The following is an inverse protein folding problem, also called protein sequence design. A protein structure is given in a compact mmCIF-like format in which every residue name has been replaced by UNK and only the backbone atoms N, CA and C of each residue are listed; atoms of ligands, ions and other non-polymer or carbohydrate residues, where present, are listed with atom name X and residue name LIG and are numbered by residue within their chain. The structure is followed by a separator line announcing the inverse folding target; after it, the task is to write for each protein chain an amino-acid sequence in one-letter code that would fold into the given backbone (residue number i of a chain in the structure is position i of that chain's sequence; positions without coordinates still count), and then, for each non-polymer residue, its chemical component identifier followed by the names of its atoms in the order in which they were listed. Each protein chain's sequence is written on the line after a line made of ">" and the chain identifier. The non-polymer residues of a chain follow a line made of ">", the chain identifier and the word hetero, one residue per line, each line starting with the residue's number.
data_IF_010288638106
#
_entry.id   IF_010288638106
#
_cell.length_a   1.000
_cell.length_b   1.000
_cell.length_c   1.000
_cell.angle_alpha   90.00
_cell.angle_beta   90.00
_cell.angle_gamma   90.00
#
_symmetry.space_group_name_H-M   'P 1'
#
loop_
_entity.id
_entity.type
_entity.pdbx_description
1 polymer ?
#
# COMPACT_ATOMS: atom_id res chain seq x y z
N UNK A 1 33.00 -51.74 -2.52
CA UNK A 1 34.46 -51.29 -2.68
C UNK A 1 34.37 -50.01 -3.22
N UNK A 2 35.12 -48.87 -2.95
CA UNK A 2 35.60 -48.54 -1.60
C UNK A 2 34.95 -46.72 -1.31
N UNK A 3 34.89 -46.79 -0.04
CA UNK A 3 34.32 -44.79 0.37
C UNK A 3 35.97 -44.39 0.17
N UNK A 4 35.35 -43.07 -0.64
CA UNK A 4 36.22 -42.06 -0.84
C UNK A 4 35.64 -40.85 0.13
N UNK A 5 36.50 -40.44 1.17
CA UNK A 5 37.17 -39.88 2.11
C UNK A 5 37.17 -38.34 1.56
N UNK A 6 36.67 -37.43 1.79
CA UNK A 6 36.90 -36.01 1.30
C UNK A 6 37.78 -35.52 2.70
N UNK A 7 38.63 -34.55 3.10
CA UNK A 7 39.35 -34.34 4.20
C UNK A 7 38.78 -32.47 4.36
N UNK A 8 38.72 -31.99 5.55
CA UNK A 8 38.45 -31.12 5.59
C UNK A 8 39.53 -29.63 5.57
N UNK A 9 39.05 -28.68 5.09
CA UNK A 9 40.14 -27.51 5.49
C UNK A 9 40.40 -26.50 6.67
N UNK A 10 41.97 -26.91 6.88
CA UNK A 10 42.03 -26.15 8.62
C UNK A 10 41.92 -24.46 8.58
N UNK A 11 42.01 -24.05 9.39
CA UNK A 11 41.77 -22.61 9.72
C UNK A 11 42.93 -22.02 9.43
N UNK A 12 42.80 -20.75 9.08
CA UNK A 12 44.37 -20.07 8.39
C UNK A 12 44.56 -18.95 9.66
N UNK A 13 45.70 -19.11 10.32
CA UNK A 13 46.14 -17.49 11.19
C UNK A 13 46.28 -16.94 10.63
N UNK A 14 45.87 -15.67 10.86
CA UNK A 14 46.64 -14.44 10.70
C UNK A 14 47.53 -13.96 11.69
N UNK A 15 48.53 -13.68 11.42
CA UNK A 15 49.52 -13.31 11.54
C UNK A 15 49.47 -11.68 11.75
N UNK A 16 50.29 -11.33 12.68
CA UNK A 16 50.14 -9.81 13.45
C UNK A 16 51.29 -9.00 12.43
N UNK A 17 51.74 -7.83 11.79
CA UNK A 17 52.83 -7.20 11.69
C UNK A 17 52.62 -5.45 12.65
N UNK A 18 53.45 -5.56 13.73
CA UNK A 18 53.79 -4.28 14.37
C UNK A 18 55.04 -3.96 13.13
N UNK A 19 54.88 -2.37 13.06
CA UNK A 19 55.34 -1.61 12.33
C UNK A 19 55.64 -0.31 13.32
N UNK A 20 57.07 -0.38 14.08
CA UNK A 20 57.31 0.49 14.96
C UNK A 20 57.57 1.78 13.98
N UNK A 21 58.07 3.69 14.81
CA UNK A 21 58.49 4.47 13.97
C UNK A 21 57.89 5.65 13.68
N UNK A 22 57.79 6.80 14.01
CA UNK A 22 58.78 7.58 14.44
C UNK A 22 58.44 9.05 14.96
N UNK A 23 58.47 9.35 16.24
CA UNK A 23 58.27 11.19 16.45
C UNK A 23 58.78 12.14 16.06
N UNK A 24 57.73 12.85 15.81
CA UNK A 24 57.66 14.12 15.87
C UNK A 24 56.91 14.99 16.69
N UNK A 25 57.14 16.00 17.27
CA UNK A 25 57.14 16.94 18.46
C UNK A 25 56.95 18.42 17.24
N UNK A 26 55.61 18.92 17.99
CA UNK A 26 55.21 20.15 16.81
C UNK A 26 53.78 20.87 18.07
N UNK A 27 54.50 21.71 18.91
CA UNK A 27 53.56 22.86 18.90
C UNK A 27 51.76 22.40 19.37
N UNK A 28 51.64 22.97 20.32
CA UNK A 28 50.64 23.02 20.78
C UNK A 28 49.81 24.35 20.77
N UNK A 29 48.80 24.19 20.03
CA UNK A 29 47.89 25.68 20.14
C UNK A 29 46.95 25.58 20.72
N UNK A 30 46.39 26.14 21.57
CA UNK A 30 45.46 26.08 22.40
C UNK A 30 44.35 26.72 21.43
N UNK A 31 43.11 26.35 20.73
CA UNK A 31 42.22 27.15 20.56
C UNK A 31 41.14 26.80 21.57
N UNK A 32 40.73 27.79 22.15
CA UNK A 32 39.68 28.35 23.16
C UNK A 32 38.09 28.38 21.79
N UNK A 33 37.57 27.42 22.08
CA UNK A 33 36.70 27.46 21.63
C UNK A 33 35.75 27.84 22.33
N UNK A 34 34.37 28.58 21.88
CA UNK A 34 33.79 29.36 22.89
C UNK A 34 32.56 27.56 22.79
N UNK A 35 32.38 27.25 24.00
CA UNK A 35 31.47 26.38 24.58
C UNK A 35 29.86 27.35 23.96
N UNK A 36 28.88 26.80 22.54
CA UNK A 36 27.82 26.95 22.71
C UNK A 36 27.04 26.02 22.92
N UNK A 37 26.31 26.45 24.05
CA UNK A 37 25.04 25.85 24.75
C UNK A 37 24.24 25.18 23.34
N UNK A 38 24.60 24.76 23.09
CA UNK A 38 22.94 24.54 22.45
C UNK A 38 22.27 23.75 23.20
N UNK A 39 21.01 24.74 23.10
CA UNK A 39 20.09 24.24 23.36
C UNK A 39 19.43 23.08 22.67
N UNK A 40 18.84 21.98 23.73
CA UNK A 40 18.13 20.71 23.24
C UNK A 40 17.33 21.40 22.28
N UNK A 41 17.07 21.44 20.99
CA UNK A 41 15.34 21.67 20.65
C UNK A 41 15.07 20.96 21.11
N UNK A 42 13.76 20.79 21.86
CA UNK A 42 12.85 20.11 22.41
C UNK A 42 12.35 19.72 20.73
N UNK A 43 12.19 18.65 20.92
CA UNK A 43 11.28 17.71 19.47
C UNK A 43 9.75 17.82 20.24
N UNK A 44 9.05 19.25 19.80
CA UNK A 44 7.53 19.49 19.63
C UNK A 44 7.15 18.34 19.10
N UNK A 45 6.33 17.46 19.59
CA UNK A 45 5.47 16.79 18.97
C UNK A 45 4.18 17.94 17.92
N UNK A 46 4.35 17.50 16.71
CA UNK A 46 3.36 18.00 16.04
C UNK A 46 1.71 17.77 16.40
N UNK A 47 1.63 18.82 17.40
CA UNK A 47 0.14 18.49 17.98
C UNK A 47 -0.24 18.96 16.14
N UNK A 48 -0.94 17.93 15.62
CA UNK A 48 -1.93 17.94 14.92
C UNK A 48 -3.40 18.76 15.71
N UNK A 49 -3.84 20.24 15.34
CA UNK A 49 -5.28 20.82 15.49
C UNK A 49 -5.92 19.56 16.25
N UNK A 50 -6.10 19.79 17.42
CA UNK A 50 -7.66 18.55 17.56
C UNK A 50 -8.40 18.75 16.58
N UNK A 51 -8.92 17.58 16.29
CA UNK A 51 -9.93 17.01 15.30
C UNK A 51 -11.19 18.34 15.52
N UNK A 52 -11.32 19.11 14.60
CA UNK A 52 -12.82 19.54 14.47
C UNK A 52 -13.80 18.41 14.28
N UNK A 53 -14.38 18.55 15.19
CA UNK A 53 -15.75 17.46 15.71
C UNK A 53 -16.55 17.72 13.93
N UNK A 54 -16.12 17.47 13.02
CA UNK A 54 -17.07 17.40 11.82
C UNK A 54 -18.24 16.44 12.04
N UNK A 55 -19.44 17.08 12.27
CA UNK A 55 -20.41 16.85 11.88
C UNK A 55 -20.98 15.97 10.83
N UNK A 56 -20.49 15.70 9.99
CA UNK A 56 -20.71 14.68 8.79
C UNK A 56 -20.83 13.31 8.88
N UNK A 57 -21.63 12.86 8.53
CA UNK A 57 -22.29 10.96 8.99
C UNK A 57 -20.59 10.53 8.43
N UNK A 58 -20.32 9.41 8.83
CA UNK A 58 -18.91 8.71 8.70
C UNK A 58 -19.36 8.08 7.32
N UNK A 59 -21.14 7.46 6.97
CA UNK A 59 -21.31 7.03 5.42
C UNK A 59 -21.82 8.00 4.59
N UNK A 60 -21.59 8.71 4.16
CA UNK A 60 -21.91 9.45 3.22
C UNK A 60 -23.35 10.05 2.41
N UNK A 61 -23.92 10.79 2.55
CA UNK A 61 -25.63 10.75 2.06
C UNK A 61 -25.77 9.99 0.48
N UNK A 62 -26.82 9.04 0.72
CA UNK A 62 -26.88 8.43 -0.82
C UNK A 62 -26.08 7.06 -1.26
N UNK A 63 -25.35 6.94 0.05
CA UNK A 63 -24.56 5.26 0.32
C UNK A 63 -25.14 4.58 1.17
N UNK A 64 -25.08 3.11 1.49
CA UNK A 64 -25.03 2.30 2.71
C UNK A 64 -23.80 1.41 2.55
N UNK A 65 -23.57 1.34 4.19
CA UNK A 65 -22.49 0.37 4.78
C UNK A 65 -23.80 -0.79 4.98
N UNK A 66 -23.05 -2.13 4.21
CA UNK A 66 -23.31 -3.34 4.33
C UNK A 66 -22.44 -4.49 4.13
N UNK A 67 -22.50 -5.68 4.79
CA UNK A 67 -21.94 -6.55 4.84
C UNK A 67 -22.28 -8.02 4.12
N UNK A 68 -21.67 -8.76 2.85
CA UNK A 68 -22.62 -9.76 2.43
C UNK A 68 -21.19 -10.78 2.64
N UNK A 69 -21.54 -12.61 3.29
CA UNK A 69 -21.14 -13.33 2.59
C UNK A 69 -20.38 -14.08 1.54
N UNK A 70 -19.31 -13.76 1.32
CA UNK A 70 -18.48 -14.04 -0.33
C UNK A 70 -17.53 -15.31 0.55
N UNK A 71 -17.98 -17.18 -0.07
CA UNK A 71 -17.26 -17.88 0.15
C UNK A 71 -16.85 -17.96 2.40
N UNK A 72 -15.40 -17.69 2.19
CA UNK A 72 -15.29 -18.46 3.77
C UNK A 72 -15.31 -16.96 4.85
N UNK A 73 -16.29 -15.53 4.09
CA UNK A 73 -15.40 -14.03 4.65
C UNK A 73 -16.72 -13.91 4.17
N UNK A 74 -16.63 -12.71 5.66
CA UNK A 74 -17.95 -11.44 4.84
C UNK A 74 -17.33 -10.15 4.82
N UNK A 75 -17.86 -9.94 3.29
CA UNK A 75 -17.03 -8.74 3.06
C UNK A 75 -17.96 -7.23 2.92
N UNK A 76 -17.37 -6.61 4.09
CA UNK A 76 -18.05 -5.07 4.24
C UNK A 76 -17.73 -4.05 3.31
N UNK A 77 -19.00 -3.30 2.82
CA UNK A 77 -18.59 -2.51 1.72
C UNK A 77 -19.75 -1.17 1.61
N UNK A 78 -19.68 -0.06 1.09
CA UNK A 78 -20.83 1.02 0.77
C UNK A 78 -20.59 0.82 -0.52
N UNK A 79 -22.14 1.28 -0.83
CA UNK A 79 -22.88 1.28 -1.59
C UNK A 79 -23.60 2.49 -1.78
N UNK A 80 -23.78 3.36 -2.86
CA UNK A 80 -24.14 4.26 -3.72
C UNK A 80 -24.26 4.80 -5.08
N UNK A 81 -25.68 5.63 -5.17
CA UNK A 81 -25.40 6.01 -6.97
C UNK A 81 -26.15 4.96 -7.62
N UNK A 82 -26.39 5.29 -9.21
CA UNK A 82 -26.76 4.55 -9.90
C UNK A 82 -25.89 4.50 -11.49
N UNK A 83 -25.91 3.88 -12.59
CA UNK A 83 -25.49 3.74 -13.50
C UNK A 83 -24.62 2.51 -13.81
N UNK A 84 -23.27 2.75 -14.43
CA UNK A 84 -22.36 1.61 -14.63
C UNK A 84 -21.47 1.05 -13.39
N UNK A 85 -21.34 -0.40 -12.97
CA UNK A 85 -20.65 -0.65 -11.81
C UNK A 85 -19.16 0.39 -12.14
N UNK A 86 -18.85 1.16 -10.76
CA UNK A 86 -17.72 0.84 -10.42
C UNK A 86 -16.95 0.77 -8.87
N UNK A 87 -16.13 -0.49 -8.74
CA UNK A 87 -15.45 -0.71 -7.95
C UNK A 87 -14.17 0.08 -7.55
N UNK A 88 -14.15 0.54 -6.19
CA UNK A 88 -12.83 0.90 -5.08
C UNK A 88 -11.79 0.27 -4.78
N UNK A 89 -10.65 0.32 -4.49
CA UNK A 89 -10.22 -1.53 -4.11
C UNK A 89 -9.28 -0.26 -3.05
N UNK A 90 -8.89 -0.39 -1.86
CA UNK A 90 -8.33 0.43 -1.22
C UNK A 90 -6.60 -0.03 -0.64
N UNK A 91 -5.76 0.70 -0.05
CA UNK A 91 -4.58 -0.26 0.06
C UNK A 91 -4.42 -0.61 1.51
N UNK A 92 -2.93 -0.43 1.96
CA UNK A 92 -2.43 -0.33 3.18
C UNK A 92 -2.28 0.70 3.92
N UNK A 93 -2.57 0.97 4.95
CA UNK A 93 -3.62 0.32 6.50
C UNK A 93 -4.91 1.14 6.04
N UNK A 94 -5.57 1.59 4.86
CA UNK A 94 -6.79 1.90 4.59
C UNK A 94 -7.95 0.76 4.54
N UNK A 95 -8.86 1.40 4.77
CA UNK A 95 -10.22 0.74 4.15
C UNK A 95 -11.17 1.33 3.08
N UNK A 96 -12.49 1.28 3.04
CA UNK A 96 -13.19 1.93 1.98
C UNK A 96 -13.10 3.22 2.50
N UNK A 97 -13.03 4.25 3.68
CA UNK A 97 -12.84 5.26 3.85
C UNK A 97 -12.02 6.06 2.92
N UNK A 98 -11.06 5.35 2.54
CA UNK A 98 -9.67 6.07 1.48
C UNK A 98 -11.30 6.99 0.60
N UNK A 99 -11.86 6.47 -0.20
CA UNK A 99 -12.72 6.77 -0.97
C UNK A 99 -13.77 7.68 -0.76
N UNK A 100 -14.05 8.25 0.28
CA UNK A 100 -14.94 8.87 1.19
C UNK A 100 -15.52 10.02 0.26
N UNK A 101 -13.91 10.69 -0.16
CA UNK A 101 -14.45 12.50 -0.58
C UNK A 101 -14.45 11.95 -2.23
N UNK A 102 -14.31 11.01 -2.68
CA UNK A 102 -14.96 10.68 -4.17
C UNK A 102 -15.69 10.09 -4.68
N UNK A 103 -16.60 9.90 -2.85
CA UNK A 103 -18.15 8.88 -2.90
C UNK A 103 -19.27 9.79 -4.41
N UNK A 104 -19.41 11.21 -3.01
CA UNK A 104 -20.69 11.50 -4.09
C UNK A 104 -20.45 12.03 -4.97
N UNK A 105 -19.20 12.60 -5.59
CA UNK A 105 -18.91 12.93 -7.13
C UNK A 105 -19.40 11.13 -8.17
N UNK A 106 -18.53 10.88 -7.71
CA UNK A 106 -18.52 9.18 -8.50
C UNK A 106 -20.44 8.79 -8.95
N UNK A 107 -20.75 8.72 -7.69
CA UNK A 107 -22.48 7.85 -7.29
C UNK A 107 -23.04 9.12 -8.39
N UNK A 108 -22.52 10.05 -8.55
CA UNK A 108 -24.33 10.68 -9.87
C UNK A 108 -23.71 10.26 -11.37
N UNK A 109 -22.86 9.26 -11.51
CA UNK A 109 -22.40 8.62 -12.77
C UNK A 109 -22.17 6.85 -12.77
N UNK A 110 -22.43 6.17 -11.45
CA UNK A 110 -22.16 5.17 -11.49
C UNK A 110 -22.45 4.26 -10.17
N UNK A 111 -22.85 2.99 -10.67
CA UNK A 111 -23.10 2.27 -9.30
C UNK A 111 -21.73 2.12 -8.12
N UNK A 112 -21.28 2.75 -7.22
CA UNK A 112 -19.83 2.99 -6.64
C UNK A 112 -20.22 1.61 -5.54
N UNK A 113 -19.27 0.72 -5.49
CA UNK A 113 -19.07 -0.16 -4.35
C UNK A 113 -17.44 -0.33 -4.35
N UNK A 114 -17.25 0.01 -2.70
CA UNK A 114 -15.90 0.65 -2.20
C UNK A 114 -16.01 -0.40 -1.28
N UNK A 115 -15.46 -1.66 -1.55
CA UNK A 115 -15.39 -3.01 -0.07
C UNK A 115 -14.16 -2.90 0.84
N UNK A 116 -14.23 -2.84 1.83
CA UNK A 116 -12.97 -3.35 2.65
C UNK A 116 -12.62 -4.46 2.22
N UNK A 117 -11.36 -5.05 2.18
CA UNK A 117 -10.32 -6.35 1.79
C UNK A 117 -10.74 -7.06 2.59
N UNK A 118 -10.36 -8.68 2.57
CA UNK A 118 -10.31 -9.32 3.77
C UNK A 118 -9.47 -8.59 4.99
N UNK A 119 -9.53 -8.75 6.05
CA UNK A 119 -8.48 -8.56 7.21
C UNK A 119 -8.34 -6.77 7.42
N UNK A 120 -9.32 -5.96 6.54
CA UNK A 120 -9.28 -4.66 6.74
C UNK A 120 -10.91 -4.05 7.02
N UNK A 121 -11.06 -2.82 7.67
CA UNK A 121 -12.15 -2.41 8.02
C UNK A 121 -13.16 -3.41 9.00
N UNK A 122 -14.11 -3.29 8.88
CA UNK A 122 -15.49 -4.33 8.89
C UNK A 122 -15.37 -5.47 8.01
N UNK A 123 -14.55 -5.93 7.25
CA UNK A 123 -14.41 -7.37 7.10
C UNK A 123 -14.11 -8.48 7.49
N UNK A 124 -13.88 -9.61 7.64
CA UNK A 124 -13.52 -10.65 8.23
C UNK A 124 -12.16 -11.07 8.08
N UNK A 125 -11.48 -11.54 9.36
CA UNK A 125 -9.89 -11.35 8.92
C UNK A 125 -9.70 -12.84 9.50
N UNK A 126 -9.90 -13.49 8.19
CA UNK A 126 -9.53 -14.94 8.32
C UNK A 126 -7.67 -15.32 8.46
N UNK A 127 -7.54 -17.08 8.82
CA UNK A 127 -6.62 -17.01 9.23
C UNK A 127 -5.43 -16.80 8.20
N UNK A 128 -5.84 -16.76 6.87
CA UNK A 128 -4.92 -17.39 5.37
C UNK A 128 -5.91 -16.86 3.90
N UNK A 129 -5.36 -16.44 3.19
CA UNK A 129 -6.34 -16.23 1.88
C UNK A 129 -5.52 -14.63 1.42
N UNK A 130 -4.42 -14.32 1.67
CA UNK A 130 -4.37 -13.05 1.77
C UNK A 130 -3.43 -12.44 0.43
N UNK A 131 -3.25 -13.36 -0.41
CA UNK A 131 -2.83 -13.66 -1.75
C UNK A 131 -3.43 -12.95 -2.49
N UNK A 132 -3.24 -12.10 -3.96
CA UNK A 132 -4.24 -11.13 -4.62
C UNK A 132 -4.90 -11.80 -5.16
N UNK A 133 -4.83 -12.71 -5.21
CA UNK A 133 -5.93 -13.57 -6.39
C UNK A 133 -7.31 -14.46 -5.18
N UNK A 134 -6.39 -14.53 -4.03
CA UNK A 134 -7.79 -14.94 -3.85
C UNK A 134 -8.88 -13.60 -2.68
N UNK A 135 -8.36 -12.45 -2.66
CA UNK A 135 -8.53 -10.99 -2.58
C UNK A 135 -9.34 -10.52 -3.79
N UNK A 136 -9.26 -10.75 -4.94
CA UNK A 136 -9.88 -11.11 -5.98
C UNK A 136 -10.72 -11.65 -5.56
N UNK A 137 -11.27 -12.92 -5.79
CA UNK A 137 -11.97 -13.60 -6.09
C UNK A 137 -13.23 -13.13 -5.08
N UNK A 138 -12.73 -12.89 -3.66
CA UNK A 138 -13.74 -12.06 -2.64
C UNK A 138 -14.61 -10.84 -3.52
N UNK A 139 -13.83 -9.82 -4.13
CA UNK A 139 -14.60 -9.24 -4.64
C UNK A 139 -15.26 -9.51 -5.87
N UNK A 140 -15.14 -10.32 -6.61
CA UNK A 140 -16.03 -10.61 -7.96
C UNK A 140 -16.96 -11.66 -7.20
N UNK A 141 -17.05 -12.31 -6.57
CA UNK A 141 -17.72 -13.08 -5.53
C UNK A 141 -18.63 -12.12 -5.12
N UNK A 142 -18.31 -10.93 -4.53
CA UNK A 142 -19.51 -9.96 -3.95
C UNK A 142 -19.93 -9.27 -4.55
N UNK A 143 -19.48 -8.91 -5.46
CA UNK A 143 -20.70 -8.32 -7.62
C UNK A 143 -21.09 -9.43 -7.72
N UNK A 144 -20.47 -10.89 -7.78
CA UNK A 144 -21.59 -11.22 -8.40
C UNK A 144 -23.03 -11.57 -7.52
N UNK A 145 -22.70 -12.05 -5.87
CA UNK A 145 -23.80 -12.09 -5.11
C UNK A 145 -25.09 -10.94 -5.09
N UNK A 146 -24.11 -9.49 -5.78
CA UNK A 146 -25.04 -7.97 -5.84
C UNK A 146 -25.71 -7.92 -7.40
N UNK A 147 -25.04 -9.23 -8.34
CA UNK A 147 -25.46 -9.14 -9.35
C UNK A 147 -25.02 -8.09 -10.34
N UNK A 148 -23.96 -7.55 -10.03
CA UNK A 148 -22.95 -6.38 -10.41
C UNK A 148 -21.60 -6.86 -11.49
N UNK A 149 -21.43 -8.26 -11.70
CA UNK A 149 -20.20 -8.40 -11.57
C UNK A 149 -19.54 -8.47 -13.27
N UNK A 150 -20.41 -7.77 -14.23
CA UNK A 150 -19.93 -7.42 -15.48
C UNK A 150 -20.01 -6.36 -16.07
N UNK A 151 -19.51 -6.00 -16.81
CA UNK A 151 -18.94 -4.39 -17.84
C UNK A 151 -18.79 -3.82 -16.37
N UNK A 152 -17.49 -4.14 -15.47
CA UNK A 152 -17.47 -3.15 -13.91
C UNK A 152 -15.84 -2.46 -15.05
N UNK A 153 -16.02 -1.16 -13.89
CA UNK A 153 -14.74 -0.80 -13.65
C UNK A 153 -14.61 -0.82 -12.57
N UNK A 154 -13.15 -0.07 -12.64
CA UNK A 154 -12.18 -1.26 -11.11
C UNK A 154 -10.89 0.12 -11.19
N UNK A 155 -10.86 0.59 -10.29
CA UNK A 155 -9.96 1.35 -9.63
C UNK A 155 -9.08 0.96 -7.94
N UNK A 156 -7.89 0.77 -8.44
CA UNK A 156 -7.14 0.31 -7.04
C UNK A 156 -6.19 1.15 -6.72
N UNK A 157 -5.54 1.71 -6.13
CA UNK A 157 -4.53 1.89 -4.61
C UNK A 157 -3.77 0.85 -3.86
N UNK A 158 -2.37 1.28 -4.23
CA UNK A 158 -1.60 0.29 -3.73
C UNK A 158 -1.96 -1.40 -3.31
N UNK A 159 -2.01 -1.44 -2.61
CA UNK A 159 -2.30 -3.03 -2.44
C UNK A 159 -3.86 -3.68 -2.88
N UNK A 160 -4.35 -2.33 -3.08
CA UNK A 160 -5.44 -2.89 -4.31
C UNK A 160 -5.27 -2.32 -5.74
N UNK A 161 -3.89 -1.92 -5.87
CA UNK A 161 -3.90 -1.71 -7.50
C UNK A 161 -3.58 -3.71 -7.50
N UNK A 162 -2.49 -3.69 -6.77
CA UNK A 162 -2.08 -6.10 -6.99
C UNK A 162 -3.46 -6.54 -7.41
N UNK A 163 -4.74 -6.16 -6.04
CA UNK A 163 -5.98 -7.27 -6.09
C UNK A 163 -6.49 -6.27 -7.07
N UNK A 164 -6.36 -5.31 -8.45
CA UNK A 164 -7.48 -4.87 -8.90
C UNK A 164 -6.81 -5.19 -10.47
N UNK A 165 -5.00 -5.72 -10.62
CA UNK A 165 -4.50 -6.06 -11.74
C UNK A 165 -4.94 -8.01 -11.54
N UNK A 166 -5.10 -8.46 -10.34
CA UNK A 166 -5.28 -9.60 -10.60
C UNK A 166 -7.11 -10.12 -10.81
N UNK A 167 -7.82 -9.26 -10.25
CA UNK A 167 -9.07 -9.26 -10.84
C UNK A 167 -9.11 -9.26 -12.15
N UNK A 168 -9.15 -8.46 -12.69
CA UNK A 168 -9.09 -8.10 -14.10
C UNK A 168 -8.48 -9.46 -15.14
N UNK A 169 -7.06 -10.04 -14.44
CA UNK A 169 -6.42 -10.66 -15.30
C UNK A 169 -7.49 -11.93 -15.62
N UNK A 170 -7.96 -12.39 -14.02
CA UNK A 170 -9.16 -13.43 -13.74
C UNK A 170 -10.47 -13.12 -14.54
N UNK A 171 -10.63 -12.26 -14.87
CA UNK A 171 -11.85 -11.79 -15.97
C UNK A 171 -11.87 -10.99 -16.46
N UNK A 172 -10.95 -10.71 -17.47
CA UNK A 172 -10.97 -10.32 -18.63
C UNK A 172 -12.11 -9.85 -19.11
N UNK A 173 -12.96 -10.42 -19.53
CA UNK A 173 -14.33 -10.29 -20.39
C UNK A 173 -15.15 -9.69 -19.63
N UNK A 174 -14.98 -9.21 -17.87
CA UNK A 174 -16.09 -8.71 -17.19
C UNK A 174 -15.75 -6.80 -16.71
N UNK A 175 -14.15 -7.30 -17.22
CA UNK A 175 -13.32 -5.34 -16.89
C UNK A 175 -13.58 -4.56 -18.25
N UNK A 176 -14.03 -3.10 -18.27
CA UNK A 176 -14.15 -2.27 -18.97
C UNK A 176 -13.34 -1.51 -19.18
N UNK A 177 -12.49 -0.97 -18.09
CA UNK A 177 -11.93 0.00 -17.95
C UNK A 177 -11.08 -0.38 -16.43
N UNK A 178 -9.65 -0.14 -16.45
CA UNK A 178 -8.38 -0.56 -15.03
C UNK A 178 -8.07 0.82 -14.85
N UNK A 179 -8.01 1.28 -13.43
CA UNK A 179 -7.34 2.07 -12.66
C UNK A 179 -6.20 1.18 -11.70
N UNK A 180 -5.03 1.63 -11.86
CA UNK A 180 -3.54 0.98 -11.20
C UNK A 180 -2.99 1.86 -11.13
N UNK A 181 -3.02 2.15 -9.47
CA UNK A 181 -2.26 3.36 -8.92
C UNK A 181 -1.50 2.61 -7.50
N UNK A 182 -0.29 3.53 -7.75
CA UNK A 182 0.79 3.79 -6.91
C UNK A 182 1.03 2.22 -5.78
N UNK A 183 1.25 1.46 -6.51
CA UNK A 183 2.10 -0.30 -6.30
C UNK A 183 2.44 -0.76 -7.49
N UNK A 184 3.45 -1.67 -7.31
CA UNK A 184 4.16 -2.47 -8.54
C UNK A 184 2.83 -3.63 -8.36
N UNK A 185 2.68 -4.42 -9.73
CA UNK A 185 2.23 -5.39 -9.75
C UNK A 185 3.17 -6.49 -9.71
N UNK A 186 3.52 -7.19 -8.61
CA UNK A 186 3.81 -8.65 -7.58
C UNK A 186 4.76 -9.16 -9.15
N UNK A 187 6.18 -9.13 -9.13
CA UNK A 187 7.04 -9.78 -10.09
C UNK A 187 8.19 -10.05 -9.02
N UNK A 188 9.10 -10.83 -9.74
CA UNK A 188 10.65 -10.97 -9.45
C UNK A 188 11.33 -9.46 -9.41
N UNK A 189 10.91 -8.42 -9.96
CA UNK A 189 11.89 -6.98 -9.40
C UNK A 189 10.90 -6.36 -7.73
N UNK A 190 10.32 -7.04 -7.53
CA UNK A 190 10.02 -6.83 -6.33
C UNK A 190 10.97 -6.69 -5.22
N UNK A 191 11.46 -7.87 -5.19
CA UNK A 191 12.37 -7.99 -4.21
C UNK A 191 14.24 -7.27 -4.88
N UNK A 192 13.84 -6.69 -5.42
CA UNK A 192 15.12 -5.71 -5.72
C UNK A 192 14.97 -4.36 -5.31
N UNK A 193 13.95 -3.81 -4.68
CA UNK A 193 13.59 -2.52 -4.29
C UNK A 193 14.67 -2.26 -3.03
N UNK A 194 15.13 -1.33 -2.89
CA UNK A 194 16.13 -1.43 -1.66
C UNK A 194 15.11 -0.36 -0.58
N UNK A 195 15.24 -1.24 0.32
CA UNK A 195 15.07 -0.53 1.72
C UNK A 195 15.15 0.40 1.72
N UNK A 196 16.79 1.06 1.95
CA UNK A 196 17.31 2.58 2.06
C UNK A 196 18.16 2.38 0.94
N UNK A 197 17.78 4.12 0.85
CA UNK A 197 18.56 4.85 -0.47
C UNK A 197 19.47 5.97 -0.20
N UNK A 198 19.97 6.59 -0.99
CA UNK A 198 20.69 8.03 -0.70
C UNK A 198 19.48 9.34 -0.03
N UNK A 199 18.34 8.77 -0.77
CA UNK A 199 17.21 9.88 -0.51
C UNK A 199 16.46 9.54 0.85
N UNK A 200 16.65 8.55 1.57
CA UNK A 200 16.00 8.18 2.98
C UNK A 200 15.87 6.53 2.62
N UNK A 201 14.92 6.48 3.69
CA UNK A 201 14.05 5.09 3.68
C UNK A 201 13.01 4.78 2.05
N UNK A 202 13.40 3.67 1.50
CA UNK A 202 12.76 2.71 0.23
C UNK A 202 11.62 2.37 0.60
N UNK A 203 11.88 0.86 0.24
CA UNK A 203 10.87 0.06 0.47
C UNK A 203 10.83 -0.95 1.54
N UNK A 204 11.27 -0.13 3.03
CA UNK A 204 11.82 -0.46 3.77
C UNK A 204 10.45 -1.48 4.77
N UNK A 205 9.16 -0.34 4.52
CA UNK A 205 8.14 -1.83 5.28
C UNK A 205 7.82 -3.18 4.60
N UNK A 206 8.07 -3.60 3.49
CA UNK A 206 8.29 -4.23 2.54
C UNK A 206 8.61 -5.27 3.35
N UNK A 207 9.72 -5.38 4.00
CA UNK A 207 11.27 -5.87 4.78
C UNK A 207 10.28 -6.01 6.26
N UNK A 208 10.11 -5.40 6.44
CA UNK A 208 9.26 -5.24 8.24
C UNK A 208 8.06 -5.82 8.01
N UNK A 209 7.24 -6.06 7.59
CA UNK A 209 6.01 -6.46 7.19
C UNK A 209 6.44 -8.16 7.16
N UNK A 210 7.03 -8.57 6.26
CA UNK A 210 7.52 -9.90 6.19
C UNK A 210 8.48 -10.63 7.18
N UNK A 211 8.30 -9.52 8.44
CA UNK A 211 9.07 -10.63 9.63
C UNK A 211 8.29 -10.94 10.11
N UNK A 212 8.20 -12.80 10.31
CA UNK A 212 6.94 -13.50 10.58
C UNK A 212 7.03 -14.09 12.02
N UNK A 213 7.48 -13.49 12.84
CA UNK A 213 8.06 -14.17 14.63
C UNK A 213 7.28 -13.07 15.62
N UNK A 214 5.98 -12.41 15.04
CA UNK A 214 5.30 -11.66 15.74
C UNK A 214 5.69 -10.24 16.02
N UNK A 215 7.12 -10.06 15.62
CA UNK A 215 7.64 -8.60 16.45
C UNK A 215 6.80 -7.59 15.38
N UNK A 216 6.47 -7.31 14.23
CA UNK A 216 5.88 -6.29 13.85
C UNK A 216 4.12 -6.39 14.97
N UNK A 217 3.79 -6.73 14.56
CA UNK A 217 2.46 -7.19 15.70
C UNK A 217 2.58 -6.61 17.20
N UNK A 218 3.80 -6.84 17.65
CA UNK A 218 3.90 -6.69 19.09
C UNK A 218 4.73 -5.34 19.39
N UNK A 219 5.20 -4.22 18.05
CA UNK A 219 5.20 -3.40 18.15
C UNK A 219 4.72 -2.28 17.84
N UNK A 220 3.58 -3.05 17.26
CA UNK A 220 2.51 -1.82 16.70
C UNK A 220 1.38 -1.96 18.30
N UNK A 221 0.72 -2.92 18.86
CA UNK A 221 -0.52 -3.55 19.43
C UNK A 221 0.04 -2.46 20.39
N UNK A 222 -1.36 -1.65 21.20
CA UNK A 222 -1.66 -0.64 21.57
C UNK A 222 -1.18 0.75 21.03
N UNK A 223 -0.79 0.93 19.90
CA UNK A 223 -0.02 2.10 19.53
C UNK A 223 -0.31 2.39 18.02
N UNK A 224 -1.70 1.53 17.40
CA UNK A 224 -2.46 0.96 16.09
C UNK A 224 -2.44 2.77 15.30
N UNK A 225 -3.41 3.34 16.40
CA UNK A 225 -3.36 5.21 16.11
C UNK A 225 -1.72 6.12 15.21
N UNK A 226 -1.21 5.77 16.33
CA UNK A 226 0.50 6.34 16.18
C UNK A 226 1.24 5.61 15.30
N UNK A 227 1.11 4.97 15.30
CA UNK A 227 1.41 3.85 13.73
C UNK A 227 0.76 4.16 12.54
N UNK A 228 -0.33 3.81 12.30
CA UNK A 228 -0.96 4.70 10.76
C UNK A 228 -0.59 6.34 10.72
N UNK A 229 -0.70 6.91 11.64
CA UNK A 229 -0.38 8.36 11.19
C UNK A 229 0.91 8.44 10.96
N UNK A 230 1.92 7.91 11.95
CA UNK A 230 3.54 8.27 11.49
C UNK A 230 3.37 7.58 10.01
N UNK A 231 3.04 5.86 9.83
CA UNK A 231 3.56 5.53 8.52
C UNK A 231 2.84 6.49 7.37
N UNK A 232 1.22 7.13 7.40
CA UNK A 232 1.10 7.59 6.60
C UNK A 232 1.44 9.12 6.30
N UNK A 233 1.72 9.57 7.33
CA UNK A 233 2.88 11.63 7.38
C UNK A 233 4.05 10.44 6.25
N UNK A 234 4.62 9.38 6.87
CA UNK A 234 6.15 9.22 5.69
C UNK A 234 6.19 9.41 4.54
N UNK A 235 4.62 8.93 3.71
CA UNK A 235 4.77 9.05 2.36
C UNK A 235 3.81 10.05 1.85
N UNK A 236 3.63 11.53 2.87
CA UNK A 236 2.54 12.32 2.13
C UNK A 236 3.68 13.38 1.57
N UNK A 237 3.10 13.93 0.90
CA UNK A 237 3.48 15.20 0.33
C UNK A 237 3.22 16.41 1.06
N UNK A 238 1.86 16.47 0.54
CA UNK A 238 0.60 17.13 1.07
C UNK A 238 0.39 17.29 2.55
N UNK A 239 1.21 17.03 3.33
CA UNK A 239 0.89 16.99 4.48
C UNK A 239 -0.32 17.13 5.36
N UNK A 240 -1.02 16.89 6.25
CA UNK A 240 -2.35 16.79 6.93
C UNK A 240 -3.91 16.25 5.52
N UNK A 241 -3.72 16.11 4.64
CA UNK A 241 -4.34 15.22 3.73
C UNK A 241 -4.90 14.53 4.22
N UNK A 242 -4.68 13.56 5.11
CA UNK A 242 -5.55 12.02 5.79
C UNK A 242 -5.40 13.12 7.32
N UNK A 243 -6.48 13.07 7.67
CA UNK A 243 -7.28 14.02 9.00
C UNK A 243 -7.10 12.95 9.95
N UNK A 244 -7.36 13.63 11.34
CA UNK A 244 -6.80 12.80 12.29
C UNK A 244 -8.54 11.91 12.47
N UNK A 245 -9.55 11.94 11.52
CA UNK A 245 -10.44 11.39 11.48
C UNK A 245 -10.59 10.21 10.71
N UNK A 246 -10.04 10.59 9.62
CA UNK A 246 -9.35 8.97 8.60
C UNK A 246 -8.26 8.49 9.54
N UNK A 247 -7.24 8.74 10.27
CA UNK A 247 -6.05 8.29 10.69
C UNK A 247 -7.09 6.82 11.60
N UNK A 248 -8.33 7.57 12.15
CA UNK A 248 -8.96 6.86 13.55
C UNK A 248 -9.84 5.55 12.67
N UNK A 249 -10.52 6.22 11.55
CA UNK A 249 -11.10 4.99 11.21
C UNK A 249 -9.97 3.80 10.32
N UNK A 250 -8.50 4.53 9.61
CA UNK A 250 -7.96 3.13 9.50
C UNK A 250 -7.10 2.38 10.20
N UNK A 251 -7.21 3.28 11.62
CA UNK A 251 -6.77 2.67 12.71
C UNK A 251 -6.80 1.71 14.19
N UNK A 252 -8.89 1.99 13.98
CA UNK A 252 -9.61 0.96 14.65
C UNK A 252 -9.93 -0.18 14.79
N UNK A 253 -9.44 -0.62 13.37
CA UNK A 253 -9.64 -2.03 13.10
C UNK A 253 -8.41 -2.71 13.37
N UNK A 254 -7.44 -2.17 13.62
CA UNK A 254 -6.34 -2.73 13.73
C UNK A 254 -5.81 -3.22 14.95
N UNK A 255 -6.86 -2.71 15.89
CA UNK A 255 -7.18 -3.03 17.76
C UNK A 255 -7.33 -4.35 18.02
N UNK A 256 -7.64 -5.30 17.00
CA UNK A 256 -8.06 -6.51 17.23
C UNK A 256 -6.53 -7.07 16.42
N UNK A 257 -6.21 -8.19 16.82
CA UNK A 257 -5.20 -9.01 16.49
C UNK A 257 -5.39 -9.78 15.17
N UNK A 258 -6.70 -10.07 15.05
CA UNK A 258 -6.82 -10.98 14.09
C UNK A 258 -6.59 -10.21 12.57
N UNK A 259 -7.06 -8.79 12.45
CA UNK A 259 -6.74 -7.67 11.65
C UNK A 259 -5.52 -6.80 11.25
N UNK A 260 -4.61 -6.73 12.76
CA UNK A 260 -3.16 -6.12 12.85
C UNK A 260 -2.67 -7.41 12.17
N UNK A 261 -2.68 -8.63 12.02
CA UNK A 261 -1.86 -10.05 11.30
C UNK A 261 -2.20 -10.01 10.36
N UNK A 262 -3.60 -9.81 9.96
CA UNK A 262 -3.77 -9.68 8.78
C UNK A 262 -3.55 -8.91 7.53
N UNK A 263 -3.27 -7.27 7.85
CA UNK A 263 -2.66 -6.11 7.60
C UNK A 263 -1.15 -6.58 6.67
N UNK A 264 -0.43 -7.33 7.72
CA UNK A 264 1.08 -7.69 7.65
C UNK A 264 0.77 -9.29 6.24
N UNK A 265 -0.28 -10.29 6.66
CA UNK A 265 -0.24 -11.00 5.64
C UNK A 265 -0.63 -10.87 3.66
N UNK A 266 -0.74 -9.44 3.35
CA UNK A 266 -0.89 -8.96 2.31
C UNK A 266 0.74 -8.87 2.04
N UNK A 267 1.57 -9.02 2.81
CA UNK A 267 3.01 -8.87 2.13
C UNK A 267 3.27 -9.99 2.25
N UNK A 268 2.90 -10.79 3.20
CA UNK A 268 3.77 -11.80 3.48
C UNK A 268 3.62 -13.34 2.30
N UNK A 269 2.44 -12.74 1.24
CA UNK A 269 1.47 -13.73 0.58
C UNK A 269 2.64 -12.83 -0.72
N UNK A 270 3.22 -12.08 -1.20
CA UNK A 270 4.25 -11.76 -2.05
C UNK A 270 5.00 -12.80 -2.74
N UNK A 271 5.57 -13.63 -2.31
CA UNK A 271 5.87 -14.86 -3.17
C UNK A 271 4.87 -16.03 -3.63
N UNK A 272 3.63 -15.98 -3.49
CA UNK A 272 2.44 -16.70 -3.79
C UNK A 272 2.16 -15.72 -5.21
N UNK A 273 1.82 -14.53 -4.75
CA UNK A 273 1.29 -13.49 -6.03
C UNK A 273 2.34 -13.24 -7.34
N UNK A 274 3.35 -13.47 -6.85
CA UNK A 274 4.97 -13.28 -8.27
C UNK A 274 4.29 -14.73 -8.69
N UNK A 275 4.50 -15.72 -8.36
CA UNK A 275 3.86 -17.15 -8.94
C UNK A 275 2.46 -17.08 -9.45
N UNK A 276 1.39 -16.64 -9.15
CA UNK A 276 0.04 -16.38 -9.48
C UNK A 276 0.54 -15.25 -11.21
N UNK A 277 1.02 -14.20 -10.58
CA UNK A 277 1.34 -13.09 -11.66
C UNK A 277 2.05 -13.27 -12.53
N UNK A 278 2.68 -14.00 -13.11
CA UNK A 278 3.58 -14.81 -13.69
C UNK A 278 3.04 -15.67 -14.94
N UNK A 279 1.72 -16.04 -14.20
CA UNK A 279 0.85 -16.66 -14.97
C UNK A 279 -0.29 -15.95 -16.27
N UNK A 280 -0.56 -14.80 -14.94
CA UNK A 280 -1.15 -14.11 -15.61
C UNK A 280 -1.01 -13.11 -17.15
N UNK A 281 0.80 -12.60 -16.67
CA UNK A 281 1.20 -11.93 -17.88
C UNK A 281 1.57 -12.74 -19.14
N UNK A 282 1.45 -13.96 -19.20
CA UNK A 282 1.48 -14.53 -20.20
C UNK A 282 0.04 -14.25 -21.25
N UNK A 283 -0.85 -13.51 -20.65
CA UNK A 283 -1.63 -13.17 -21.53
C UNK A 283 -1.66 -11.64 -21.20
N UNK A 284 -1.57 -10.26 -22.06
CA UNK A 284 -1.64 -9.33 -21.55
C UNK A 284 -3.13 -8.67 -21.70
N UNK A 285 -3.58 -8.12 -20.36
CA UNK A 285 -4.68 -7.00 -20.53
C UNK A 285 -4.81 -6.57 -21.41
N UNK A 286 -6.34 -6.03 -22.19
CA UNK A 286 -6.83 -5.91 -23.46
C UNK A 286 -7.82 -4.88 -23.32
N UNK A 287 -8.10 -4.36 -22.14
CA UNK A 287 -8.98 -3.13 -22.05
C UNK A 287 -8.18 -2.23 -21.66
N UNK A 288 -8.50 -1.16 -21.89
CA UNK A 288 -7.97 0.09 -21.70
C UNK A 288 -7.69 0.21 -19.83
N UNK A 289 -6.46 0.98 -19.80
CA UNK A 289 -5.67 1.27 -18.34
C UNK A 289 -5.40 2.53 -18.35
N UNK A 290 -5.51 2.82 -17.40
CA UNK A 290 -4.70 3.95 -16.57
C UNK A 290 -3.86 3.75 -15.39
N UNK A 291 -2.77 3.69 -15.58
CA UNK A 291 -1.48 3.83 -14.58
C UNK A 291 -1.09 5.33 -14.19
N UNK A 292 -1.21 5.14 -12.94
CA UNK A 292 -1.07 6.51 -11.95
C UNK A 292 -0.09 6.01 -11.48
N UNK A 293 1.35 7.25 -11.32
CA UNK A 293 2.33 7.06 -10.29
C UNK A 293 2.04 8.66 -9.44
N UNK A 294 2.52 8.77 -7.93
CA UNK A 294 2.88 10.19 -7.48
C UNK A 294 4.10 10.34 -8.27
N UNK A 295 4.76 11.49 -8.23
CA UNK A 295 6.08 12.51 -8.35
C UNK A 295 7.33 11.71 -7.32
N UNK A 296 6.95 12.24 -6.24
CA UNK A 296 7.51 11.76 -5.04
C UNK A 296 7.49 10.60 -4.38
N UNK A 297 6.79 9.54 -5.18
CA UNK A 297 7.18 8.21 -4.81
C UNK A 297 7.28 7.31 -5.67
N UNK A 298 6.60 6.45 -6.78
CA UNK A 298 6.88 5.49 -7.59
C UNK A 298 6.70 5.98 -8.66
N UNK A 299 6.14 7.22 -9.22
CA UNK A 299 6.58 7.96 -10.80
C UNK A 299 6.16 7.34 -11.64
N UNK A 300 7.27 7.38 -12.61
CA UNK A 300 6.96 6.87 -14.07
C UNK A 300 6.84 5.10 -13.84
N UNK A 301 7.78 4.49 -12.66
CA UNK A 301 7.98 3.15 -12.02
C UNK A 301 6.46 2.58 -12.45
N UNK A 302 5.14 3.27 -12.42
CA UNK A 302 4.15 2.66 -12.41
C UNK A 302 3.70 2.33 -13.69
N UNK A 303 3.61 3.21 -14.72
CA UNK A 303 3.07 3.49 -15.57
C UNK A 303 3.90 2.28 -16.81
N UNK A 304 5.50 2.57 -16.40
CA UNK A 304 6.45 1.69 -17.06
C UNK A 304 6.33 0.26 -16.68
N UNK A 305 6.21 -0.18 -15.98
CA UNK A 305 5.67 -1.65 -15.46
C UNK A 305 4.58 -2.08 -16.05
N UNK A 306 3.16 -1.42 -15.55
CA UNK A 306 2.03 -1.73 -16.23
C UNK A 306 2.23 -2.02 -17.68
N UNK A 307 2.99 -1.52 -18.38
CA UNK A 307 2.86 -1.81 -20.13
C UNK A 307 3.59 -2.94 -20.11
N UNK A 308 4.33 -3.64 -19.36
CA UNK A 308 4.52 -5.07 -19.46
C UNK A 308 3.73 -6.36 -19.37
N UNK A 309 2.21 -5.76 -18.77
CA UNK A 309 1.01 -6.51 -18.41
C UNK A 309 0.11 -5.80 -18.76
N UNK A 310 -0.45 -5.18 -19.42
CA UNK A 310 -1.50 -4.56 -20.59
C UNK A 310 -1.05 -4.31 -21.94
N UNK A 311 -1.86 -4.38 -22.95
CA UNK A 311 -1.73 -3.24 -24.32
C UNK A 311 -1.75 -2.35 -24.67
N UNK A 312 -2.65 -1.53 -23.85
CA UNK A 312 -3.90 -0.57 -23.77
C UNK A 312 -3.09 0.28 -22.37
N UNK A 313 -2.42 1.00 -22.16
CA UNK A 313 -2.00 1.96 -21.20
C UNK A 313 -1.50 3.23 -21.44
N UNK A 314 -2.27 4.21 -20.24
CA UNK A 314 -2.19 5.55 -20.29
C UNK A 314 -1.46 5.47 -19.31
N UNK A 315 -0.05 6.43 -19.13
CA UNK A 315 0.63 6.33 -17.82
C UNK A 315 0.00 7.99 -16.98
N UNK A 316 0.09 8.15 -16.53
CA UNK A 316 -0.03 9.67 -16.23
C UNK A 316 1.35 9.60 -14.31
N UNK A 317 1.44 10.68 -14.37
CA UNK A 317 2.26 11.18 -12.94
C UNK A 317 1.56 12.19 -12.25
N UNK A 318 1.26 12.75 -10.96
CA UNK A 318 0.53 13.68 -10.27
C UNK A 318 1.94 14.17 -9.32
N UNK A 319 2.18 15.31 -10.21
CA UNK A 319 3.51 16.43 -9.52
C UNK A 319 2.99 16.62 -8.45
N UNK A 320 4.16 17.00 -7.41
CA UNK A 320 3.64 17.56 -6.19
C UNK A 320 2.73 17.00 -5.12
N UNK A 321 2.77 15.03 -5.41
CA UNK A 321 2.05 14.03 -4.75
C UNK A 321 3.14 13.46 -4.35
N UNK A 322 2.74 12.78 -2.88
CA UNK A 322 3.37 11.23 -2.01
C UNK A 322 2.29 10.17 -2.88
N UNK A 323 2.32 9.28 -2.09
CA UNK A 323 1.62 8.12 -1.87
C UNK A 323 -0.05 7.99 -2.06
N UNK A 324 -0.67 9.52 -1.34
CA UNK A 324 -1.78 9.47 -0.97
C UNK A 324 -2.72 9.91 -2.50
N UNK A 325 -2.32 9.77 -3.38
CA UNK A 325 -3.09 10.86 -4.20
C UNK A 325 -4.53 11.18 -4.31
N UNK A 326 -5.35 10.09 -3.99
CA UNK A 326 -6.88 10.29 -3.67
C UNK A 326 -7.14 11.53 -2.36
N UNK A 327 -6.03 11.85 -1.78
CA UNK A 327 -6.19 12.37 -0.43
C UNK A 327 -5.43 13.54 -0.79
N UNK A 328 -4.15 13.51 -1.24
CA UNK A 328 -3.70 14.81 -1.26
C UNK A 328 -3.58 15.45 -2.88
N UNK A 329 -4.91 15.24 -4.03
CA UNK A 329 -4.98 15.69 -4.99
C UNK A 329 -6.73 15.53 -5.08
N UNK A 330 -7.25 14.89 -4.22
CA UNK A 330 -8.54 14.93 -4.43
C UNK A 330 -9.73 15.34 -5.71
N UNK A 331 -9.24 16.55 -5.56
CA UNK A 331 -10.06 17.57 -7.04
C UNK A 331 -9.47 16.81 -8.32
N UNK A 332 -7.89 16.83 -8.28
CA UNK A 332 -7.45 16.53 -9.43
C UNK A 332 -8.11 15.05 -9.94
N UNK A 333 -7.89 13.96 -8.96
CA UNK A 333 -8.28 12.46 -9.23
C UNK A 333 -9.15 12.68 -9.38
N UNK A 334 -10.52 13.15 -8.80
CA UNK A 334 -11.36 12.84 -9.28
C UNK A 334 -12.18 13.40 -10.94
N UNK A 335 -11.47 14.48 -10.92
CA UNK A 335 -11.50 14.97 -12.81
C UNK A 335 -10.85 13.78 -13.52
N UNK A 336 -9.69 13.51 -12.83
CA UNK A 336 -8.86 12.57 -13.86
C UNK A 336 -9.44 10.75 -14.29
N UNK A 337 -10.05 10.55 -12.68
CA UNK A 337 -10.81 9.33 -12.47
C UNK A 337 -12.29 9.63 -13.85
N UNK A 338 -12.88 10.42 -13.60
CA UNK A 338 -14.35 10.88 -14.38
C UNK A 338 -14.38 10.90 -16.13
N UNK A 339 -12.95 11.61 -16.34
CA UNK A 339 -12.37 11.55 -17.76
C UNK A 339 -12.28 10.02 -18.54
N UNK A 340 -11.11 9.31 -17.18
CA UNK A 340 -10.91 7.80 -18.13
C UNK A 340 -12.11 6.80 -17.95
N UNK A 341 -12.80 7.02 -16.62
CA UNK A 341 -13.91 5.91 -16.62
C UNK A 341 -15.16 6.23 -17.43
N UNK A 342 -15.58 6.98 -17.95
CA UNK A 342 -16.55 7.33 -18.78
C UNK A 342 -16.83 6.80 -20.09
#
# INVERSE_FOLDING_TARGET
>A
MPNIVRPHPSPRRWSRLLAVGAAGLVGSLAVVLPLQTGALAAVTSSSHPAAQNTTEPRVPAGFTEQRQKVGDVSINYVRGGHGPTLVLIHGYPQNWFEWRPLLPELAKHYTVIAPDLRGAGKSDAPAGGYDKKTMAADIYGLLSRLGLQHHVRVVGHDIGTMVSYSFAAAHPKDVTKLVLSEAPIPDPELYTHPALTAQGPGFWNFGYFNVTNGLPEAMIKGKEATWVDGFTDSLMVQKGSIDANAINEFADPLKDPAHLKASFEWFRAFPKDVKDDAKYKKTKLTMPVLAIGAQSSLGESVPTQVRKYAKHVKGLVIPDSGHWIYEEHTAEMQGVLLKFLR
#
